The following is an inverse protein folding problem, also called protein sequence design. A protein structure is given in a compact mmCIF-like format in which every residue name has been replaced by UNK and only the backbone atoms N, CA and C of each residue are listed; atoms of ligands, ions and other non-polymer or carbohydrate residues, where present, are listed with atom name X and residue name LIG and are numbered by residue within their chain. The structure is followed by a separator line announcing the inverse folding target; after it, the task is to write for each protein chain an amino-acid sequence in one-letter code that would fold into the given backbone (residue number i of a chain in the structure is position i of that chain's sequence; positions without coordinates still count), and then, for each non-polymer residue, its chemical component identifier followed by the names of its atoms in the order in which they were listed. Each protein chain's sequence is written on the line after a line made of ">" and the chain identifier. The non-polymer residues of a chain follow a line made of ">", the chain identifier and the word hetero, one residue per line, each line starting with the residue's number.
data_IF_502283045475
#
_entry.id   IF_502283045475
#
_cell.length_a   1.000
_cell.length_b   1.000
_cell.length_c   1.000
_cell.angle_alpha   90.00
_cell.angle_beta   90.00
_cell.angle_gamma   90.00
#
_symmetry.space_group_name_H-M   'P 1'
#
loop_
_entity.id
_entity.type
_entity.pdbx_description
1 polymer ?
#
# COMPACT_ATOMS: atom_id res chain seq x y z
N UNK A 1 9.41 -30.48 26.37
CA UNK A 1 7.98 -31.13 25.69
C UNK A 1 7.12 -31.12 26.49
N UNK A 2 6.03 -30.63 26.17
CA UNK A 2 4.40 -30.51 26.28
C UNK A 2 4.57 -29.35 27.66
N UNK A 3 3.74 -28.03 26.58
CA UNK A 3 2.42 -27.72 27.23
C UNK A 3 1.68 -26.53 25.65
N UNK A 4 1.51 -27.14 24.81
CA UNK A 4 -0.01 -27.07 23.77
C UNK A 4 -1.09 -27.95 24.05
N UNK A 5 -1.96 -27.26 24.04
CA UNK A 5 -3.46 -27.55 24.19
C UNK A 5 -4.43 -27.25 25.07
N UNK A 6 -4.86 -25.99 25.24
CA UNK A 6 -6.07 -25.96 26.27
C UNK A 6 -6.34 -24.44 26.39
N UNK A 7 -6.43 -23.47 24.96
CA UNK A 7 -7.31 -22.21 24.97
C UNK A 7 -7.63 -22.00 23.17
N UNK A 8 -8.29 -23.20 22.67
CA UNK A 8 -8.89 -23.22 21.62
C UNK A 8 -10.37 -23.85 21.19
N UNK A 9 -11.02 -23.56 22.28
CA UNK A 9 -12.63 -24.65 22.00
C UNK A 9 -13.65 -23.75 22.43
N UNK A 10 -14.74 -23.35 22.02
CA UNK A 10 -16.06 -22.88 22.47
C UNK A 10 -16.55 -21.54 22.70
N UNK A 11 -16.02 -20.66 22.09
CA UNK A 11 -16.86 -19.35 21.72
C UNK A 11 -17.56 -19.23 20.53
N UNK A 12 -18.15 -19.69 19.90
CA UNK A 12 -18.55 -19.47 18.15
C UNK A 12 -19.80 -20.88 17.98
N UNK A 13 -20.51 -20.96 18.99
CA UNK A 13 -22.06 -21.34 18.32
C UNK A 13 -23.46 -20.87 19.72
N UNK A 14 -24.50 -20.71 18.98
CA UNK A 14 -25.40 -19.73 19.60
C UNK A 14 -25.53 -18.54 20.27
N UNK A 15 -25.10 -17.58 18.80
CA UNK A 15 -25.82 -16.54 18.75
C UNK A 15 -26.90 -16.13 17.53
N UNK A 16 -27.64 -17.26 17.13
CA UNK A 16 -29.14 -16.97 16.72
C UNK A 16 -29.92 -17.89 16.94
N UNK A 17 -30.95 -16.58 17.83
CA UNK A 17 -32.55 -16.52 17.85
C UNK A 17 -32.76 -16.03 18.75
N UNK A 18 -33.24 -14.79 18.70
CA UNK A 18 -34.65 -14.32 19.34
C UNK A 18 -33.94 -13.13 20.43
N UNK A 19 -33.74 -11.98 20.56
CA UNK A 19 -34.46 -10.93 20.95
C UNK A 19 -34.65 -9.60 20.34
N UNK A 20 -36.21 -9.44 20.05
CA UNK A 20 -36.74 -8.44 19.66
C UNK A 20 -36.57 -7.11 20.81
N UNK A 21 -36.13 -6.03 20.32
CA UNK A 21 -36.62 -5.37 20.77
C UNK A 21 -34.88 -3.66 21.00
N UNK A 22 -35.46 -2.32 20.74
CA UNK A 22 -34.90 -1.16 20.69
C UNK A 22 -33.25 -0.78 20.44
N UNK A 23 -33.18 -0.15 19.52
CA UNK A 23 -32.73 1.28 19.11
C UNK A 23 -32.50 1.18 17.91
N UNK A 24 -33.54 1.79 17.12
CA UNK A 24 -33.57 2.69 15.57
C UNK A 24 -32.74 3.94 15.67
N UNK A 25 -31.47 4.29 15.84
CA UNK A 25 -31.30 5.38 16.20
C UNK A 25 -30.61 5.47 14.02
N UNK A 26 -31.17 6.68 14.04
CA UNK A 26 -30.80 6.94 13.01
C UNK A 26 -29.34 8.15 12.62
N UNK A 27 -28.54 6.87 12.28
CA UNK A 27 -27.15 7.35 12.48
C UNK A 27 -27.43 8.76 11.39
N UNK A 28 -27.34 9.88 11.86
CA UNK A 28 -26.90 11.06 10.74
C UNK A 28 -25.65 10.87 10.41
N UNK A 29 -25.60 10.44 8.75
CA UNK A 29 -24.92 10.63 7.69
C UNK A 29 -24.24 12.32 7.74
N UNK A 30 -22.64 12.34 8.50
CA UNK A 30 -22.70 13.82 8.63
C UNK A 30 -21.78 13.70 7.40
N UNK A 31 -21.94 14.98 6.19
CA UNK A 31 -21.53 15.02 5.29
C UNK A 31 -20.19 15.48 5.00
N UNK A 32 -19.07 14.88 5.99
CA UNK A 32 -17.69 15.22 6.13
C UNK A 32 -17.23 14.11 6.12
N UNK A 33 -17.70 12.53 6.58
CA UNK A 33 -16.67 11.67 6.81
C UNK A 33 -16.67 10.81 5.57
N UNK A 34 -17.09 10.70 4.37
CA UNK A 34 -16.58 10.09 3.11
C UNK A 34 -14.98 11.07 2.23
N UNK A 35 -14.69 12.14 2.61
CA UNK A 35 -13.16 12.73 1.87
C UNK A 35 -12.00 12.59 2.93
N UNK A 36 -12.43 12.33 4.07
CA UNK A 36 -11.13 11.68 4.82
C UNK A 36 -10.78 10.12 4.59
N UNK A 37 -12.02 8.93 4.67
CA UNK A 37 -11.61 8.14 4.22
C UNK A 37 -11.06 8.06 2.77
N UNK A 38 -11.47 8.60 1.69
CA UNK A 38 -10.92 8.82 0.40
C UNK A 38 -9.53 8.71 0.37
N UNK A 39 -9.15 9.96 1.22
CA UNK A 39 -8.38 10.98 1.08
C UNK A 39 -7.15 9.28 2.04
N UNK A 40 -7.31 8.60 2.77
CA UNK A 40 -6.63 8.00 3.49
C UNK A 40 -6.41 6.38 2.46
N UNK A 41 -7.54 5.97 2.05
CA UNK A 41 -7.46 5.05 0.96
C UNK A 41 -6.35 5.38 -0.28
N UNK A 42 -6.30 6.81 -1.31
CA UNK A 42 -5.38 7.85 -1.47
C UNK A 42 -3.61 7.32 -0.88
N UNK A 43 -3.87 8.17 -0.21
CA UNK A 43 -2.20 7.77 1.07
C UNK A 43 -2.09 6.27 0.89
N UNK A 44 -2.39 5.18 1.03
CA UNK A 44 -1.94 3.96 1.81
C UNK A 44 -2.02 2.82 0.36
N UNK A 45 -2.68 3.97 -1.04
CA UNK A 45 -2.66 3.25 -2.01
C UNK A 45 -1.54 3.83 -2.57
N UNK A 46 -0.84 4.92 -2.51
CA UNK A 46 0.47 5.73 -2.78
C UNK A 46 1.41 5.12 -2.15
N UNK A 47 1.31 4.82 -1.16
CA UNK A 47 1.96 4.17 0.08
C UNK A 47 2.91 2.60 -0.37
N UNK A 48 1.65 1.87 -1.37
CA UNK A 48 1.88 0.46 -1.79
C UNK A 48 2.74 0.65 -2.69
N UNK A 49 2.27 1.89 -3.54
CA UNK A 49 2.97 1.91 -5.10
C UNK A 49 4.31 2.37 -4.71
N UNK A 50 5.00 3.21 -3.43
CA UNK A 50 6.25 3.66 -3.16
C UNK A 50 6.78 2.11 -2.87
N UNK A 51 6.73 1.50 -2.40
CA UNK A 51 7.24 0.06 -1.68
C UNK A 51 7.19 -0.91 -2.49
N UNK A 52 6.28 -1.05 -3.63
CA UNK A 52 6.75 -1.89 -4.71
C UNK A 52 7.78 -1.41 -6.02
N UNK A 53 7.77 0.11 -6.39
CA UNK A 53 8.77 0.89 -7.02
C UNK A 53 10.44 0.07 -6.51
N UNK A 54 10.20 0.87 -5.21
CA UNK A 54 11.74 0.57 -4.43
C UNK A 54 11.93 -1.15 -4.28
N UNK A 55 10.88 -2.05 -4.56
CA UNK A 55 10.84 -3.48 -4.60
C UNK A 55 11.53 -3.96 -6.04
N UNK A 56 11.26 -3.03 -7.09
CA UNK A 56 11.54 -3.42 -8.37
C UNK A 56 12.72 -2.92 -8.40
N UNK A 57 13.23 -1.56 -7.95
CA UNK A 57 14.50 -1.36 -8.33
C UNK A 57 15.62 -2.57 -7.75
N UNK A 58 15.41 -2.31 -6.09
CA UNK A 58 16.19 -3.51 -5.60
C UNK A 58 16.34 -4.61 -6.38
N UNK A 59 15.03 -5.35 -6.70
CA UNK A 59 15.36 -6.22 -8.13
C UNK A 59 16.28 -6.25 -8.83
N UNK A 60 15.95 -4.81 -9.61
CA UNK A 60 16.96 -5.04 -10.94
C UNK A 60 18.53 -5.06 -10.48
N UNK A 61 19.01 -4.07 -9.18
CA UNK A 61 20.44 -4.07 -8.72
C UNK A 61 20.72 -5.60 -8.39
N UNK A 62 20.20 -6.58 -7.91
CA UNK A 62 19.62 -7.55 -7.25
C UNK A 62 20.38 -8.67 -8.73
N UNK A 63 19.77 -8.41 -9.71
CA UNK A 63 19.89 -8.81 -10.88
C UNK A 63 20.84 -8.56 -11.56
N UNK A 64 21.46 -7.18 -11.35
CA UNK A 64 23.02 -6.66 -11.92
C UNK A 64 23.95 -7.45 -11.23
N UNK A 65 23.84 -7.59 -10.05
CA UNK A 65 25.25 -8.18 -8.84
C UNK A 65 25.13 -9.57 -9.75
N UNK A 66 23.76 -10.50 -9.80
CA UNK A 66 24.03 -11.80 -9.76
C UNK A 66 24.80 -12.01 -11.50
N UNK A 67 24.02 -11.04 -12.31
CA UNK A 67 24.59 -10.94 -13.56
C UNK A 67 26.47 -11.18 -13.57
N UNK A 68 27.00 -9.76 -13.04
CA UNK A 68 28.47 -9.64 -13.20
C UNK A 68 29.30 -10.74 -11.95
N UNK A 69 28.32 -11.94 -11.03
CA UNK A 69 28.80 -12.73 -10.66
C UNK A 69 28.62 -14.06 -11.54
N UNK A 70 28.06 -13.86 -12.93
CA UNK A 70 27.72 -14.99 -14.00
C UNK A 70 26.93 -15.83 -13.66
N UNK A 71 25.59 -15.34 -12.47
CA UNK A 71 24.64 -16.54 -11.93
C UNK A 71 23.17 -15.90 -12.24
N UNK A 72 23.20 -14.50 -13.52
CA UNK A 72 21.95 -14.26 -14.37
C UNK A 72 22.64 -14.27 -15.69
N UNK A 73 21.67 -14.91 -16.42
CA UNK A 73 22.03 -14.43 -18.25
C UNK A 73 21.81 -12.38 -18.52
N UNK A 74 22.59 -12.13 -19.57
CA UNK A 74 22.69 -10.83 -19.64
C UNK A 74 21.64 -10.33 -20.56
N UNK A 75 20.68 -10.95 -20.71
CA UNK A 75 19.07 -11.29 -20.91
C UNK A 75 18.04 -10.29 -19.95
N UNK A 76 18.80 -11.51 -18.57
CA UNK A 76 17.54 -11.73 -17.68
C UNK A 76 17.91 -10.12 -16.62
N UNK A 77 19.10 -9.54 -17.08
CA UNK A 77 19.75 -8.12 -16.48
C UNK A 77 19.28 -6.73 -17.18
N UNK A 78 19.11 -6.91 -18.42
CA UNK A 78 18.99 -5.75 -18.66
C UNK A 78 16.97 -5.65 -18.90
N UNK A 79 16.59 -6.92 -19.12
CA UNK A 79 14.81 -6.61 -18.83
C UNK A 79 14.84 -6.36 -17.63
N UNK A 80 15.33 -6.56 -16.15
CA UNK A 80 15.43 -6.16 -15.21
C UNK A 80 15.59 -4.75 -14.66
N UNK A 81 16.73 -4.34 -15.54
CA UNK A 81 17.08 -3.05 -15.16
C UNK A 81 16.37 -1.97 -16.29
N UNK A 82 15.67 -2.12 -17.45
CA UNK A 82 14.91 -1.86 -18.42
C UNK A 82 13.48 -1.62 -17.53
N UNK A 83 12.99 -2.74 -16.87
CA UNK A 83 11.96 -2.91 -16.01
C UNK A 83 11.97 -1.68 -14.23
N UNK A 84 13.15 -1.46 -13.93
CA UNK A 84 13.26 -0.61 -12.60
C UNK A 84 13.57 0.70 -13.82
N UNK A 85 14.03 1.06 -15.05
CA UNK A 85 14.04 2.50 -14.95
C UNK A 85 12.72 3.33 -15.69
N UNK A 86 11.64 1.86 -16.01
CA UNK A 86 10.52 2.43 -16.30
C UNK A 86 9.81 2.90 -15.07
N UNK A 87 9.65 2.25 -13.84
CA UNK A 87 9.73 2.23 -12.50
C UNK A 87 9.93 3.52 -12.04
N UNK A 88 11.34 4.17 -12.27
CA UNK A 88 12.00 5.76 -12.16
C UNK A 88 11.51 6.38 -12.61
N UNK A 89 10.82 6.10 -14.12
CA UNK A 89 10.65 7.47 -14.82
C UNK A 89 9.05 7.84 -14.56
N UNK A 90 8.23 7.14 -13.66
CA UNK A 90 6.72 6.84 -13.67
C UNK A 90 7.12 7.81 -11.77
N UNK A 91 8.26 7.06 -10.94
CA UNK A 91 8.34 7.69 -9.95
C UNK A 91 8.75 9.21 -10.01
N UNK A 92 9.49 9.70 -10.81
CA UNK A 92 9.89 10.89 -10.91
C UNK A 92 8.80 11.93 -11.64
N UNK A 93 8.00 11.66 -12.76
CA UNK A 93 6.66 12.05 -12.82
C UNK A 93 5.85 12.31 -11.66
N UNK A 94 5.64 11.57 -10.66
CA UNK A 94 4.92 11.48 -9.42
C UNK A 94 4.99 12.84 -8.21
N UNK A 95 6.98 12.60 -8.45
CA UNK A 95 7.74 13.74 -7.68
C UNK A 95 7.16 14.94 -7.77
N UNK A 96 7.81 15.08 -9.28
CA UNK A 96 7.70 16.40 -10.24
C UNK A 96 5.41 16.96 -9.65
N UNK A 97 5.15 16.16 -9.95
CA UNK A 97 3.36 16.73 -9.26
C UNK A 97 3.35 16.72 -7.78
N UNK A 98 3.96 16.02 -6.95
CA UNK A 98 3.95 16.46 -5.71
C UNK A 98 4.67 17.64 -5.19
N UNK A 99 5.80 18.37 -5.78
CA UNK A 99 6.52 19.29 -5.55
C UNK A 99 5.94 20.63 -6.84
N UNK A 100 5.48 20.54 -7.34
CA UNK A 100 4.35 21.38 -8.12
C UNK A 100 3.32 21.54 -7.14
N UNK A 101 2.47 20.63 -6.23
CA UNK A 101 1.29 20.99 -5.41
C UNK A 101 1.74 21.58 -4.08
N UNK A 102 2.77 21.04 -3.53
CA UNK A 102 3.54 22.15 -2.40
C UNK A 102 3.88 23.46 -3.05
N UNK A 103 4.32 24.09 -4.11
CA UNK A 103 4.73 24.87 -4.61
C UNK A 103 3.73 25.83 -4.56
N UNK A 104 2.33 25.07 -5.34
CA UNK A 104 1.44 26.28 -5.23
C UNK A 104 0.42 26.05 -4.04
N UNK A 105 0.45 25.68 -3.42
CA UNK A 105 -0.13 25.61 -1.62
C UNK A 105 0.75 26.63 -1.45
N UNK A 106 2.09 26.88 -1.38
CA UNK A 106 2.92 27.55 -0.59
C UNK A 106 2.94 29.26 -1.37
N UNK A 107 2.55 29.53 -2.43
CA UNK A 107 2.49 30.77 -3.46
C UNK A 107 1.21 31.50 -3.10
N UNK A 108 0.02 30.53 -1.92
CA UNK A 108 -1.25 31.03 -1.85
C UNK A 108 -1.13 32.64 -0.94
N UNK A 109 -1.45 33.55 -1.40
CA UNK A 109 -1.16 34.29 -0.35
C UNK A 109 -2.02 34.12 0.89
N UNK A 110 -1.64 34.47 1.88
CA UNK A 110 -2.88 34.46 3.08
C UNK A 110 -3.24 35.91 3.05
#
# INVERSE_FOLDING_TARGET
>A
MIDAVSSAAVTSLTREAGNTAAAASPAVVAPGKATATQESEFASMLSSMVADMTATIRHGEQMSMKGINGEANTKEVVDAVMSAERTLQTALAVRDKIVTAYLEISRMPI
#
